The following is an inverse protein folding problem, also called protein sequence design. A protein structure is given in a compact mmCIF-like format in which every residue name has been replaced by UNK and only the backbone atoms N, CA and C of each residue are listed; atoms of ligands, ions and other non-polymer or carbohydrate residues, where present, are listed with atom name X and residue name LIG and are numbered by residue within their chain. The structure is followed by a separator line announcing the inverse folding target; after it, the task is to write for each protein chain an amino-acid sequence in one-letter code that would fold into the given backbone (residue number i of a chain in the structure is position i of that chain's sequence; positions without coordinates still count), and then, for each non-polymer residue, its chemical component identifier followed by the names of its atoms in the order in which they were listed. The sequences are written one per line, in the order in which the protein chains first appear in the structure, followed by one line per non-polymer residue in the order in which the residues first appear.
data_IF_768731543485
#
_entry.id   IF_768731543485
#
_cell.length_a   1.000
_cell.length_b   1.000
_cell.length_c   1.000
_cell.angle_alpha   90.00
_cell.angle_beta   90.00
_cell.angle_gamma   90.00
#
_symmetry.space_group_name_H-M   'P 1'
#
loop_
_entity.id
_entity.type
_entity.pdbx_description
1 polymer ?
#
# COMPACT_ATOMS: atom_id res chain seq x y z
N UNK A 1 -21.55 -23.78 8.02
CA UNK A 1 -20.29 -24.33 7.11
C UNK A 1 -19.09 -25.62 8.17
N UNK A 2 -18.88 -26.51 7.39
CA UNK A 2 -17.80 -27.91 7.79
C UNK A 2 -16.48 -27.44 7.31
N UNK A 3 -15.86 -26.61 8.17
CA UNK A 3 -14.43 -26.51 7.91
C UNK A 3 -13.59 -27.66 7.89
N UNK A 4 -12.95 -27.74 6.89
CA UNK A 4 -11.33 -29.22 6.95
C UNK A 4 -10.30 -28.30 7.06
N UNK A 5 -9.47 -29.41 8.10
CA UNK A 5 -8.08 -28.31 8.63
C UNK A 5 -7.24 -29.60 7.31
N UNK A 6 -6.28 -28.75 6.95
CA UNK A 6 -5.45 -29.54 6.37
C UNK A 6 -3.83 -29.01 6.66
N UNK A 7 -3.70 -29.46 7.15
CA UNK A 7 -2.05 -28.92 7.45
C UNK A 7 -1.00 -28.60 6.28
N UNK A 8 -0.42 -27.76 6.19
CA UNK A 8 0.52 -27.17 5.57
C UNK A 8 1.77 -28.78 5.35
N UNK A 9 2.04 -28.52 4.17
CA UNK A 9 3.02 -29.80 3.74
C UNK A 9 4.64 -29.12 4.42
N UNK A 10 5.23 -30.51 5.09
CA UNK A 10 6.39 -30.03 5.84
C UNK A 10 7.68 -29.60 5.02
N UNK A 11 8.41 -29.00 5.20
CA UNK A 11 9.45 -28.53 4.43
C UNK A 11 10.60 -29.77 4.91
N UNK A 12 11.58 -29.92 3.78
CA UNK A 12 12.09 -31.26 3.96
C UNK A 12 13.02 -30.47 5.32
N UNK A 13 13.28 -32.04 5.97
CA UNK A 13 14.08 -32.35 7.28
C UNK A 13 15.15 -31.84 7.20
N UNK A 14 16.25 -31.74 5.51
CA UNK A 14 17.56 -31.62 6.09
C UNK A 14 17.26 -30.08 6.11
N UNK A 15 16.56 -28.98 5.26
CA UNK A 15 16.27 -28.14 5.43
C UNK A 15 16.35 -27.90 6.51
N UNK A 16 14.92 -27.76 7.51
CA UNK A 16 14.81 -27.66 9.14
C UNK A 16 16.20 -27.27 10.04
N UNK A 17 16.81 -28.91 9.64
CA UNK A 17 18.21 -29.31 10.61
C UNK A 17 19.21 -28.08 9.85
N UNK A 18 19.26 -27.93 9.06
CA UNK A 18 20.42 -27.31 8.88
C UNK A 18 20.19 -25.73 9.70
N UNK A 19 18.77 -24.55 9.43
CA UNK A 19 18.40 -23.63 9.96
C UNK A 19 18.26 -23.95 11.48
N UNK A 20 18.00 -24.93 12.13
CA UNK A 20 18.57 -25.25 13.54
C UNK A 20 19.32 -25.21 13.97
N UNK A 21 20.24 -25.74 12.89
CA UNK A 21 22.23 -25.63 13.78
C UNK A 21 22.76 -24.45 13.89
N UNK A 22 22.42 -24.15 12.18
CA UNK A 22 23.14 -22.34 12.19
C UNK A 22 22.69 -21.55 12.70
N UNK A 23 21.38 -21.18 13.10
CA UNK A 23 20.66 -19.90 13.63
C UNK A 23 20.39 -20.35 15.37
N UNK A 24 20.81 -21.63 15.72
CA UNK A 24 20.49 -21.42 17.23
C UNK A 24 18.72 -22.00 17.72
N UNK A 25 17.82 -22.00 16.46
CA UNK A 25 16.37 -22.05 16.90
C UNK A 25 16.18 -23.60 17.13
N UNK A 26 14.48 -23.53 17.19
CA UNK A 26 13.54 -24.54 18.02
C UNK A 26 13.03 -25.16 16.55
N UNK A 27 13.07 -26.36 16.61
CA UNK A 27 12.10 -26.87 15.32
C UNK A 27 11.06 -26.71 15.39
N UNK A 28 10.42 -26.18 15.63
CA UNK A 28 9.18 -25.33 15.51
C UNK A 28 9.56 -24.02 15.00
N UNK A 29 10.28 -23.24 15.50
CA UNK A 29 10.95 -22.04 14.46
C UNK A 29 11.54 -22.18 13.64
N UNK A 30 12.22 -23.13 12.97
CA UNK A 30 13.07 -23.42 11.88
C UNK A 30 11.42 -24.15 10.69
N UNK A 31 11.00 -24.85 11.38
CA UNK A 31 9.84 -25.34 10.25
C UNK A 31 9.12 -24.40 9.74
N UNK A 32 8.57 -23.02 10.68
CA UNK A 32 7.62 -22.01 10.06
C UNK A 32 9.00 -21.18 9.31
N UNK A 33 10.03 -21.32 9.41
CA UNK A 33 10.62 -20.65 8.47
C UNK A 33 10.87 -21.42 7.01
N UNK A 34 11.06 -22.44 7.16
CA UNK A 34 11.40 -23.01 5.74
C UNK A 34 9.63 -23.31 4.91
N UNK A 35 8.77 -22.99 5.55
CA UNK A 35 7.42 -23.03 5.24
C UNK A 35 7.37 -22.15 4.42
N UNK A 36 7.76 -20.75 5.13
CA UNK A 36 7.81 -19.79 4.44
C UNK A 36 8.87 -19.37 3.22
N UNK A 37 9.86 -20.46 2.96
CA UNK A 37 10.26 -20.53 1.54
C UNK A 37 12.18 -20.31 2.02
N UNK A 38 12.34 -19.60 3.55
CA UNK A 38 13.53 -19.18 4.10
C UNK A 38 14.02 -20.37 4.75
N UNK A 39 15.68 -20.88 3.76
CA UNK A 39 15.85 -22.05 3.70
C UNK A 39 17.23 -21.89 3.52
N UNK A 40 17.76 -20.22 4.21
CA UNK A 40 19.49 -20.79 4.41
C UNK A 40 19.67 -19.25 5.34
N UNK A 41 20.81 -19.58 5.60
CA UNK A 41 20.96 -18.37 7.32
C UNK A 41 20.97 -17.05 6.80
N UNK A 42 21.49 -16.42 5.39
CA UNK A 42 21.23 -15.50 5.05
C UNK A 42 19.43 -15.33 4.75
N UNK A 43 18.96 -15.60 4.61
CA UNK A 43 17.50 -15.19 4.00
C UNK A 43 16.89 -14.91 5.48
N UNK A 44 17.42 -15.86 6.27
CA UNK A 44 16.77 -15.95 7.72
C UNK A 44 17.37 -14.73 8.57
N UNK A 45 18.49 -14.02 8.46
CA UNK A 45 18.99 -13.25 9.12
C UNK A 45 18.41 -11.65 8.16
N UNK A 46 18.57 -11.37 7.06
CA UNK A 46 17.42 -10.75 6.31
C UNK A 46 16.36 -10.31 6.58
N UNK A 47 15.03 -11.75 7.32
CA UNK A 47 14.22 -12.37 7.99
C UNK A 47 13.77 -10.98 9.38
N UNK A 48 14.67 -11.34 9.47
CA UNK A 48 15.05 -11.18 11.19
C UNK A 48 15.62 -9.65 11.79
N UNK A 49 16.59 -9.27 10.64
CA UNK A 49 17.39 -8.04 10.90
C UNK A 49 16.96 -7.44 9.35
N UNK A 50 15.80 -7.05 9.06
CA UNK A 50 15.51 -6.08 7.97
C UNK A 50 16.57 -4.37 8.01
N UNK A 51 16.81 -4.11 7.15
CA UNK A 51 17.43 -2.81 7.00
C UNK A 51 16.91 -2.08 5.60
N UNK A 52 17.06 -0.89 5.87
CA UNK A 52 16.79 0.09 4.59
C UNK A 52 17.34 -0.43 3.65
N UNK A 53 18.49 -0.50 3.14
CA UNK A 53 19.33 -0.86 2.51
C UNK A 53 18.43 -2.17 2.08
N UNK A 54 17.68 -3.50 2.18
CA UNK A 54 17.10 -3.86 1.76
C UNK A 54 15.36 -3.93 1.08
N UNK A 55 15.22 -2.64 1.00
CA UNK A 55 13.79 -2.04 0.28
C UNK A 55 14.13 -1.99 -1.20
N UNK A 56 13.30 -2.73 -1.95
CA UNK A 56 12.99 -2.47 -3.28
C UNK A 56 13.28 -0.99 -4.01
N UNK A 57 13.83 -0.81 -5.00
CA UNK A 57 13.84 0.50 -5.67
C UNK A 57 12.42 0.82 -5.68
N UNK A 58 11.61 1.99 -5.49
CA UNK A 58 10.59 1.85 -5.18
C UNK A 58 9.89 2.27 -7.18
N UNK A 59 11.05 2.71 -7.73
CA UNK A 59 10.45 2.46 -9.56
C UNK A 59 10.33 1.41 -10.04
N UNK A 60 10.45 0.36 -8.90
CA UNK A 60 9.95 -1.13 -9.73
C UNK A 60 8.15 -1.00 -9.48
N UNK A 61 7.64 -0.26 -8.88
CA UNK A 61 6.38 -0.25 -8.44
C UNK A 61 5.75 -0.07 -9.67
N UNK A 62 4.77 -0.41 -10.26
CA UNK A 62 3.53 -0.12 -11.46
C UNK A 62 3.64 1.07 -11.36
N UNK A 63 3.70 1.92 -12.47
CA UNK A 63 3.32 3.50 -12.84
C UNK A 63 3.99 4.32 -12.13
N UNK A 64 4.84 3.95 -11.01
CA UNK A 64 5.36 5.26 -10.41
C UNK A 64 5.81 5.99 -11.35
N UNK A 65 6.67 5.72 -12.30
CA UNK A 65 6.98 7.26 -13.16
C UNK A 65 6.05 8.01 -13.52
N UNK A 66 4.69 7.11 -14.19
CA UNK A 66 3.90 7.84 -14.82
C UNK A 66 3.14 8.77 -12.98
N UNK A 67 3.30 8.12 -12.08
CA UNK A 67 2.61 9.23 -10.85
C UNK A 67 2.98 10.26 -10.30
N UNK A 68 4.88 9.97 -10.41
CA UNK A 68 5.78 10.93 -10.10
C UNK A 68 5.46 12.08 -11.07
N UNK A 69 5.84 11.91 -12.45
CA UNK A 69 4.96 12.85 -13.50
C UNK A 69 4.19 13.77 -13.72
N UNK A 70 2.77 12.66 -12.94
CA UNK A 70 1.60 13.47 -12.66
C UNK A 70 1.53 14.50 -11.49
N UNK A 71 2.16 14.17 -10.16
CA UNK A 71 2.59 15.12 -8.87
C UNK A 71 3.48 16.20 -8.95
N UNK A 72 4.83 15.70 -10.14
CA UNK A 72 5.54 16.82 -10.12
C UNK A 72 4.55 17.77 -11.13
N UNK A 73 3.92 17.86 -12.26
CA UNK A 73 3.23 18.53 -12.99
C UNK A 73 2.21 19.72 -12.15
N UNK A 74 1.61 18.90 -11.42
CA UNK A 74 0.96 19.40 -10.25
C UNK A 74 0.95 20.13 -9.44
N UNK A 75 2.14 20.18 -8.99
CA UNK A 75 3.03 21.12 -8.45
C UNK A 75 3.57 21.90 -9.16
N UNK A 76 4.35 21.98 -10.02
CA UNK A 76 5.03 22.83 -11.01
C UNK A 76 3.78 23.65 -11.49
N UNK A 77 2.62 23.34 -11.89
CA UNK A 77 1.60 24.35 -12.03
C UNK A 77 0.81 24.78 -11.44
N UNK A 78 1.17 24.64 -9.90
CA UNK A 78 0.35 24.94 -9.17
C UNK A 78 -1.22 24.66 -8.94
N UNK A 79 -1.61 23.44 -9.18
CA UNK A 79 -2.79 22.32 -9.55
C UNK A 79 -2.98 22.22 -7.50
N UNK A 80 -4.46 22.18 -7.59
CA UNK A 80 -4.64 21.82 -5.80
C UNK A 80 -5.03 20.45 -6.01
N UNK A 81 -4.46 19.29 -5.39
CA UNK A 81 -4.59 18.41 -4.80
C UNK A 81 -4.92 18.02 -3.46
N UNK A 82 -6.23 16.73 -3.62
CA UNK A 82 -6.01 15.98 -2.41
C UNK A 82 -5.71 14.99 -2.52
N UNK A 83 -5.55 14.52 -0.95
CA UNK A 83 -4.74 13.71 -0.11
C UNK A 83 -5.79 13.05 0.05
N UNK A 84 -6.13 11.16 -0.71
CA UNK A 84 -7.50 10.51 -0.07
C UNK A 84 -6.73 9.32 0.64
N UNK A 85 -7.30 9.06 2.00
CA UNK A 85 -7.17 7.48 2.63
C UNK A 85 -8.24 6.95 2.91
N UNK A 86 -7.80 5.79 3.74
CA UNK A 86 -9.01 5.19 3.95
C UNK A 86 -8.74 5.60 5.62
N UNK A 87 -9.94 4.90 6.16
CA UNK A 87 -9.97 5.43 7.88
C UNK A 87 -9.35 4.52 8.68
N UNK A 88 -8.73 3.61 8.16
CA UNK A 88 -7.99 3.00 9.31
C UNK A 88 -6.92 3.37 9.49
N UNK A 89 -5.34 2.91 10.43
CA UNK A 89 -4.29 3.31 10.95
C UNK A 89 -3.53 3.73 9.93
N UNK A 90 -3.44 2.90 8.57
CA UNK A 90 -2.48 2.40 7.53
C UNK A 90 -3.32 3.94 6.25
N UNK A 91 -4.14 3.56 5.97
CA UNK A 91 -4.78 4.89 5.54
C UNK A 91 -4.66 6.34 6.05
N UNK A 92 -4.68 6.38 7.45
CA UNK A 92 -4.75 8.03 7.78
C UNK A 92 -3.42 8.20 8.14
N UNK A 93 -2.10 7.53 8.38
CA UNK A 93 -0.49 7.65 8.34
C UNK A 93 -0.26 7.89 6.89
N UNK A 94 -1.01 7.11 5.97
CA UNK A 94 -0.59 7.54 4.60
C UNK A 94 -0.31 9.14 4.21
N UNK A 95 -1.67 9.20 4.29
CA UNK A 95 -2.14 10.35 4.57
C UNK A 95 -1.52 11.64 4.99
N UNK A 96 -1.06 11.13 6.18
CA UNK A 96 -0.29 12.08 7.23
C UNK A 96 1.20 12.34 6.34
N UNK A 97 1.64 11.40 6.28
CA UNK A 97 3.15 11.14 5.56
C UNK A 97 3.38 11.88 4.31
N UNK A 98 2.48 11.51 3.70
CA UNK A 98 2.52 11.88 2.54
C UNK A 98 2.04 14.01 2.43
N UNK A 99 1.10 14.47 3.09
CA UNK A 99 0.91 15.97 3.50
C UNK A 99 1.98 16.20 4.15
N UNK A 100 2.69 15.99 5.15
CA UNK A 100 3.90 16.35 5.87
C UNK A 100 4.59 16.59 4.52
N UNK A 101 5.08 15.52 4.00
CA UNK A 101 6.06 15.83 3.18
C UNK A 101 5.75 16.91 1.82
N UNK A 102 4.72 16.84 1.31
CA UNK A 102 4.13 17.95 0.14
C UNK A 102 3.89 19.09 0.51
N UNK A 103 3.66 19.64 1.63
CA UNK A 103 3.64 21.10 2.82
C UNK A 103 4.83 21.26 2.39
N UNK A 104 6.07 20.72 1.97
CA UNK A 104 7.31 21.53 1.97
C UNK A 104 7.54 21.93 0.34
N UNK A 105 6.63 21.66 -0.26
CA UNK A 105 6.46 21.92 -2.05
C UNK A 105 5.44 22.40 -2.63
N UNK A 106 4.44 22.61 -1.66
CA UNK A 106 2.99 23.35 -2.34
C UNK A 106 1.86 23.41 -0.95
N UNK A 107 1.01 24.72 -0.80
CA UNK A 107 0.34 25.06 0.00
C UNK A 107 -1.18 24.88 -0.42
N UNK A 108 -0.99 24.04 -1.79
CA UNK A 108 -2.64 23.94 -2.25
C UNK A 108 -3.24 22.45 -1.75
N UNK A 109 -2.63 21.87 -0.93
CA UNK A 109 -3.23 20.95 -0.51
C UNK A 109 -4.26 20.87 0.21
N UNK A 110 -5.00 19.87 -0.24
CA UNK A 110 -6.63 19.37 0.88
C UNK A 110 -6.37 17.61 1.40
N UNK A 111 -7.09 17.27 2.78
CA UNK A 111 -7.13 15.67 2.79
C UNK A 111 -8.75 15.81 3.02
N UNK A 112 -8.56 14.15 2.82
CA UNK A 112 -9.98 13.56 2.98
C UNK A 112 -10.11 12.24 3.33
N UNK A 113 -10.31 11.85 4.93
CA UNK A 113 -10.93 10.57 4.73
C UNK A 113 -12.31 10.56 5.24
N UNK A 114 -12.78 8.80 4.59
CA UNK A 114 -14.40 8.81 4.18
C UNK A 114 -14.84 8.44 6.07
N UNK A 115 -15.94 8.94 5.64
CA UNK A 115 -16.74 8.39 7.67
C UNK A 115 -17.09 7.00 7.17
N UNK A 116 -16.39 6.04 8.15
CA UNK A 116 -16.48 4.90 8.17
C UNK A 116 -18.35 4.68 8.07
N UNK A 117 -19.40 4.94 8.69
CA UNK A 117 -21.00 4.58 8.69
C UNK A 117 -21.85 5.33 7.63
N UNK A 118 -21.21 6.58 7.19
CA UNK A 118 -22.00 7.08 5.82
C UNK A 118 -21.26 6.57 4.79
N UNK A 119 -20.29 6.92 4.64
CA UNK A 119 -19.42 6.66 2.88
C UNK A 119 -19.19 4.73 2.76
N UNK A 120 -18.67 4.56 3.96
CA UNK A 120 -17.98 2.94 4.02
C UNK A 120 -16.67 2.97 3.70
N UNK A 121 -15.92 2.19 3.26
CA UNK A 121 -14.64 1.89 3.00
C UNK A 121 -14.00 2.18 1.66
N UNK A 122 -13.06 2.81 1.25
CA UNK A 122 -12.69 3.27 0.11
C UNK A 122 -12.79 4.69 -0.31
N UNK A 123 -13.19 4.84 -1.48
CA UNK A 123 -13.87 5.73 -2.14
C UNK A 123 -14.77 6.02 -2.16
N UNK A 124 -15.24 7.50 -1.87
CA UNK A 124 -16.62 7.78 -1.43
C UNK A 124 -16.98 8.46 -2.24
N UNK A 125 -17.69 8.63 -3.27
CA UNK A 125 -18.31 10.18 -4.34
C UNK A 125 -18.35 11.60 -3.63
N UNK A 126 -18.85 11.18 -2.52
CA UNK A 126 -19.04 12.20 -1.45
C UNK A 126 -17.31 12.87 -1.22
N UNK A 127 -15.92 12.40 -0.92
CA UNK A 127 -14.89 12.23 -1.37
C UNK A 127 -14.57 13.35 -2.47
N UNK A 128 -14.58 12.79 -3.46
CA UNK A 128 -14.57 13.29 -5.14
C UNK A 128 -15.51 14.71 -5.21
N UNK A 129 -16.40 14.53 -4.75
CA UNK A 129 -17.63 15.73 -4.59
C UNK A 129 -16.96 17.16 -3.82
N UNK A 130 -16.15 16.49 -2.45
CA UNK A 130 -15.69 17.68 -2.00
C UNK A 130 -14.36 17.93 -2.87
N UNK A 131 -13.62 17.33 -3.46
CA UNK A 131 -12.17 17.42 -4.22
C UNK A 131 -12.75 18.10 -4.68
N UNK A 132 -13.77 18.24 -6.08
CA UNK A 132 -14.66 19.38 -7.10
C UNK A 132 -14.53 20.60 -6.45
N UNK A 133 -15.87 20.11 -4.98
CA UNK A 133 -15.86 21.74 -4.28
C UNK A 133 -14.83 22.84 -4.20
N UNK A 134 -13.27 21.83 -3.93
CA UNK A 134 -12.03 22.49 -3.37
C UNK A 134 -11.25 23.28 -4.77
N UNK A 135 -12.16 22.83 -5.93
CA UNK A 135 -11.64 22.88 -7.16
C UNK A 135 -9.83 22.19 -7.61
N UNK A 136 -9.79 20.58 -7.23
CA UNK A 136 -8.86 20.16 -6.87
C UNK A 136 -8.60 19.20 -8.60
N UNK A 137 -7.61 19.25 -8.81
CA UNK A 137 -7.92 18.67 -10.54
C UNK A 137 -6.42 17.29 -10.14
N UNK A 138 -6.28 16.61 -9.30
CA UNK A 138 -6.03 15.73 -8.72
C UNK A 138 -6.12 14.69 -7.34
N UNK A 139 -6.63 13.82 -7.27
CA UNK A 139 -6.74 12.79 -6.04
C UNK A 139 -5.10 12.08 -5.86
N UNK A 140 -4.86 12.19 -4.61
CA UNK A 140 -4.17 11.02 -4.84
C UNK A 140 -4.58 10.39 -3.06
N UNK A 141 -5.05 8.65 -3.86
CA UNK A 141 -6.00 7.82 -2.86
C UNK A 141 -4.60 7.01 -2.40
N UNK A 142 -4.52 6.59 -1.28
CA UNK A 142 -3.54 5.73 -0.68
C UNK A 142 -4.29 4.77 0.55
N UNK A 143 -3.63 3.86 0.12
CA UNK A 143 -4.39 2.63 1.14
C UNK A 143 -5.66 1.65 0.69
N UNK A 144 -6.41 2.74 -0.53
CA UNK A 144 -7.45 2.17 -0.92
C UNK A 144 -7.72 2.57 -2.63
N UNK A 145 -8.61 2.55 -3.32
CA UNK A 145 -9.01 2.60 -4.48
C UNK A 145 -8.92 1.71 -5.79
N UNK A 146 -7.71 0.66 -5.44
CA UNK A 146 -7.59 -0.11 -7.16
C UNK A 146 -8.68 -0.98 -7.08
N UNK A 147 -9.87 -1.56 -6.93
CA UNK A 147 -11.23 -1.53 -7.20
C UNK A 147 -12.31 -0.49 -8.13
N UNK A 148 -11.46 0.85 -7.56
CA UNK A 148 -13.07 1.91 -7.39
C UNK A 148 -13.00 2.09 -9.17
N UNK A 149 -13.13 1.81 -9.79
CA UNK A 149 -13.26 1.73 -11.76
C UNK A 149 -14.53 2.87 -11.86
N UNK A 150 -15.75 2.86 -11.06
CA UNK A 150 -16.54 3.78 -11.13
C UNK A 150 -16.17 4.98 -10.76
N UNK A 151 -15.38 5.04 -9.38
CA UNK A 151 -15.43 6.52 -8.73
C UNK A 151 -14.48 7.14 -9.37
N UNK A 152 -13.57 6.27 -10.26
CA UNK A 152 -12.19 6.93 -11.00
C UNK A 152 -13.07 7.41 -12.21
N UNK A 153 -13.98 6.87 -12.51
CA UNK A 153 -14.26 7.31 -13.93
C UNK A 153 -15.94 8.89 -13.84
N UNK A 154 -15.81 8.69 -12.62
CA UNK A 154 -16.58 9.84 -12.16
C UNK A 154 -15.98 11.11 -11.72
N UNK A 155 -14.79 10.44 -11.68
CA UNK A 155 -13.94 11.41 -11.29
C UNK A 155 -13.25 12.43 -12.53
N UNK A 156 -13.35 11.56 -13.38
CA UNK A 156 -12.46 11.79 -14.78
C UNK A 156 -13.67 12.87 -15.51
N UNK A 157 -14.63 12.28 -15.37
CA UNK A 157 -15.83 13.39 -15.75
C UNK A 157 -16.13 14.74 -14.94
N UNK A 158 -15.57 14.56 -14.13
CA UNK A 158 -15.39 16.36 -13.56
C UNK A 158 -14.06 17.21 -13.62
N UNK A 159 -13.37 16.02 -14.62
CA UNK A 159 -11.80 16.44 -15.23
C UNK A 159 -10.48 16.26 -13.64
N UNK A 160 -10.72 15.91 -12.46
CA UNK A 160 -9.98 15.33 -11.77
C UNK A 160 -9.01 13.78 -11.76
N UNK A 161 -7.73 13.96 -12.49
CA UNK A 161 -7.09 12.77 -11.92
C UNK A 161 -6.85 11.88 -10.81
N UNK A 162 -6.83 10.75 -10.89
CA UNK A 162 -6.10 9.89 -9.87
C UNK A 162 -4.78 9.62 -9.79
N UNK A 163 -3.84 9.26 -8.51
CA UNK A 163 -3.14 8.58 -8.62
C UNK A 163 -3.59 7.39 -7.17
N UNK A 164 -3.35 6.40 -7.62
CA UNK A 164 -3.57 5.60 -6.75
C UNK A 164 -2.30 4.72 -5.64
N UNK A 165 -2.40 4.67 -4.77
CA UNK A 165 -1.23 3.56 -3.92
C UNK A 165 -1.91 2.57 -3.40
N UNK A 166 -2.33 1.41 -3.87
CA UNK A 166 -2.77 0.74 -2.78
C UNK A 166 -2.06 -0.89 -3.05
N UNK A 167 -2.23 -1.40 -1.95
CA UNK A 167 -2.00 -3.21 -1.62
C UNK A 167 -3.07 -3.96 -2.55
N UNK A 168 -2.30 -4.66 -3.96
CA UNK A 168 -3.08 -5.33 -4.45
C UNK A 168 -2.58 -6.92 -3.02
N UNK A 169 -3.76 -7.64 -2.66
CA UNK A 169 -3.25 -8.29 -1.89
C UNK A 169 -2.92 -9.81 -2.96
N UNK A 170 -2.45 -10.74 -2.29
CA UNK A 170 -2.18 -12.43 -3.36
C UNK A 170 -3.38 -12.11 -4.17
N UNK A 171 -3.61 -11.90 -5.59
CA UNK A 171 -4.67 -12.43 -6.76
C UNK A 171 -4.76 -13.91 -6.76
N UNK A 172 -5.79 -14.60 -6.16
CA UNK A 172 -6.16 -16.46 -6.37
C UNK A 172 -6.43 -16.22 -7.64
N UNK A 173 -5.47 -16.66 -8.83
CA UNK A 173 -5.50 -17.02 -9.74
C UNK A 173 -6.17 -18.81 -10.44
#
# INVERSE_FOLDING_TARGET
MNYIWEPKLLPSEAIIEKLRRELHLSQTTATLLAQRGITTYDEAIHFFSPSLASLHAPFLMKDMHKAVARLSKAINTQEKILIYGDYDVDGTSAVSLLYRYLSNHTSLLYTYIPDRYTEGYGISFQGIDYAASKGCSLIIALDCGIKAIDKVQYATDKSIDFIIGDQIGRAHV
#
